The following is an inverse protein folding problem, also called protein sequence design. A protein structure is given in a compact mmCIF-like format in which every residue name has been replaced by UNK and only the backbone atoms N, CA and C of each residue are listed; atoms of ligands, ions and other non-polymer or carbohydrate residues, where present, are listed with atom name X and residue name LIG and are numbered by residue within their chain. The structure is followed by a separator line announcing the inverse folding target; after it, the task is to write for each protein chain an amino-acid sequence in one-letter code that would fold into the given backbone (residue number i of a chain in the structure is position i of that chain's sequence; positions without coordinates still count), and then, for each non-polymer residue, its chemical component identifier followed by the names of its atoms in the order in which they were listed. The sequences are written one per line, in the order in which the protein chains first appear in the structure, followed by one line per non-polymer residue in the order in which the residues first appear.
data_IF_817687193847
#
_entry.id   IF_817687193847
#
_cell.length_a   1.000
_cell.length_b   1.000
_cell.length_c   1.000
_cell.angle_alpha   90.00
_cell.angle_beta   90.00
_cell.angle_gamma   90.00
#
_symmetry.space_group_name_H-M   'P 1'
#
loop_
_entity.id
_entity.type
_entity.pdbx_description
1 polymer ?
#
# COMPACT_ATOMS: atom_id res chain seq x y z
N UNK A 1 -27.33 -1.97 -12.40
CA UNK A 1 -27.00 -0.68 -12.60
C UNK A 1 -27.45 0.00 -11.20
N UNK A 2 -28.35 0.15 -10.58
CA UNK A 2 -28.53 1.27 -9.18
C UNK A 2 -26.81 0.13 -7.96
N UNK A 3 -27.40 -0.73 -8.23
CA UNK A 3 -26.07 -1.20 -7.21
C UNK A 3 -24.51 -1.22 -7.31
N UNK A 4 -24.48 -0.98 -8.17
CA UNK A 4 -23.09 -0.05 -8.89
C UNK A 4 -23.21 1.32 -8.51
N UNK A 5 -23.67 2.28 -8.40
CA UNK A 5 -23.24 3.36 -8.29
C UNK A 5 -23.70 3.12 -6.53
N UNK A 6 -24.32 2.95 -6.01
CA UNK A 6 -24.84 3.08 -4.47
C UNK A 6 -25.02 1.15 -4.46
N UNK A 7 -23.75 0.72 -3.61
CA UNK A 7 -23.79 -0.53 -3.32
C UNK A 7 -23.80 -0.54 -1.70
N UNK A 8 -25.20 -0.27 -1.35
CA UNK A 8 -25.72 -0.05 0.38
C UNK A 8 -25.90 -1.86 0.78
N UNK A 9 -25.66 -2.82 0.01
CA UNK A 9 -25.30 -3.77 -0.03
C UNK A 9 -24.17 -4.51 0.68
N UNK A 10 -22.86 -3.65 0.18
CA UNK A 10 -21.64 -3.44 0.53
C UNK A 10 -21.18 -3.53 2.14
N UNK A 11 -22.43 -2.82 2.62
CA UNK A 11 -22.50 -2.40 3.99
C UNK A 11 -23.02 -3.55 4.99
N UNK A 12 -23.99 -4.35 4.40
CA UNK A 12 -24.56 -5.13 4.83
C UNK A 12 -23.47 -6.54 5.67
N UNK A 13 -22.53 -6.98 4.71
CA UNK A 13 -21.68 -8.01 5.07
C UNK A 13 -20.59 -7.32 5.89
N UNK A 14 -20.19 -7.74 7.17
CA UNK A 14 -18.93 -7.45 7.64
C UNK A 14 -17.64 -7.54 6.99
N UNK A 15 -16.72 -6.37 6.57
CA UNK A 15 -15.69 -6.49 5.60
C UNK A 15 -14.41 -5.98 6.09
N UNK A 16 -13.66 -6.19 5.48
CA UNK A 16 -12.20 -5.64 6.50
C UNK A 16 -11.71 -5.52 4.97
N UNK A 17 -11.04 -4.38 4.68
CA UNK A 17 -10.62 -3.93 3.42
C UNK A 17 -9.39 -3.28 3.59
N UNK A 18 -8.40 -3.30 2.99
CA UNK A 18 -7.32 -2.66 2.94
C UNK A 18 -7.04 -1.88 1.66
N UNK A 19 -6.58 -0.40 1.31
CA UNK A 19 -5.60 -0.12 -0.16
C UNK A 19 -4.44 0.14 -0.10
N UNK A 20 -3.67 0.21 -1.34
CA UNK A 20 -1.92 0.15 -1.43
C UNK A 20 -2.27 0.85 -2.95
N UNK A 21 -1.06 1.60 -3.63
CA UNK A 21 -0.93 2.54 -4.55
C UNK A 21 0.14 2.01 -4.99
N UNK A 22 0.92 1.17 -6.13
CA UNK A 22 2.00 1.07 -6.52
C UNK A 22 2.32 1.54 -7.80
N UNK A 23 3.15 2.37 -8.36
CA UNK A 23 3.67 2.53 -9.54
C UNK A 23 4.83 1.59 -10.00
N UNK A 24 4.79 1.69 -11.25
CA UNK A 24 5.67 0.88 -11.87
C UNK A 24 5.54 1.29 -13.37
N UNK A 25 7.02 0.97 -14.36
CA UNK A 25 6.96 0.62 -15.67
C UNK A 25 6.39 -0.15 -16.07
N UNK A 26 5.65 -0.05 -17.25
CA UNK A 26 4.79 -0.58 -18.60
C UNK A 26 5.83 -2.23 -18.26
N UNK A 27 7.05 -3.16 -18.27
CA UNK A 27 7.56 -4.30 -18.49
C UNK A 27 8.04 -4.78 -16.91
N UNK A 28 7.53 -3.97 -15.90
CA UNK A 28 7.39 -4.74 -14.69
C UNK A 28 5.98 -5.00 -13.58
N UNK A 29 4.79 -3.85 -14.09
CA UNK A 29 3.95 -3.33 -13.67
C UNK A 29 2.85 -5.06 -13.51
N UNK A 30 2.80 -5.64 -14.57
CA UNK A 30 2.29 -7.08 -14.06
C UNK A 30 2.99 -8.13 -13.80
N UNK A 31 4.17 -7.85 -13.41
CA UNK A 31 4.86 -9.20 -12.93
C UNK A 31 4.35 -8.22 -11.48
N UNK A 32 4.67 -7.43 -10.90
CA UNK A 32 4.24 -6.71 -9.50
C UNK A 32 2.95 -7.17 -9.12
N UNK A 33 1.64 -6.75 -9.74
CA UNK A 33 0.08 -7.22 -10.11
C UNK A 33 0.39 -8.44 -9.16
N UNK A 34 1.02 -9.73 -10.30
CA UNK A 34 1.01 -11.51 -10.14
C UNK A 34 1.81 -11.33 -8.69
N UNK A 35 2.63 -10.47 -8.15
CA UNK A 35 3.37 -11.11 -7.35
C UNK A 35 2.29 -10.60 -5.88
N UNK A 36 1.93 -9.25 -5.74
CA UNK A 36 1.12 -9.08 -4.49
C UNK A 36 -0.20 -9.47 -4.74
N UNK A 37 -0.60 -10.40 -5.37
CA UNK A 37 -2.03 -10.99 -5.59
C UNK A 37 -1.55 -12.05 -4.90
N UNK A 38 -0.32 -13.24 -5.67
CA UNK A 38 -0.05 -14.52 -4.68
C UNK A 38 0.70 -14.70 -3.15
N UNK A 39 1.49 -13.12 -3.15
CA UNK A 39 1.83 -13.01 -2.02
C UNK A 39 0.20 -13.14 -0.93
N UNK A 40 -0.65 -12.33 -1.23
CA UNK A 40 -1.78 -12.18 -0.38
C UNK A 40 -2.85 -13.25 -0.31
N UNK A 41 -2.88 -14.09 -1.38
CA UNK A 41 -3.76 -14.82 -1.71
C UNK A 41 -3.66 -16.18 -1.22
N UNK A 42 -1.86 -16.20 -1.45
CA UNK A 42 -1.43 -17.67 -0.32
C UNK A 42 -1.47 -17.90 0.79
N UNK A 43 -1.47 -16.72 1.55
CA UNK A 43 -0.72 -16.61 2.78
C UNK A 43 -2.22 -16.15 3.48
N UNK A 44 -3.26 -15.44 3.42
CA UNK A 44 -4.51 -15.30 3.69
C UNK A 44 -5.31 -15.66 3.39
N UNK A 45 -5.98 -17.02 3.54
CA UNK A 45 -7.24 -17.81 2.85
C UNK A 45 -8.79 -16.93 3.40
N UNK A 46 -8.96 -16.58 2.05
CA UNK A 46 -10.19 -15.82 2.29
C UNK A 46 -10.26 -14.75 1.95
N UNK A 47 -9.01 -13.78 1.78
CA UNK A 47 -8.69 -12.93 1.16
C UNK A 47 -8.62 -12.68 -0.26
N UNK A 48 -9.61 -11.73 -0.84
CA UNK A 48 -9.43 -11.41 -2.11
C UNK A 48 -8.43 -10.47 -2.32
N UNK A 49 -7.79 -10.22 -3.40
CA UNK A 49 -7.03 -9.31 -3.75
C UNK A 49 -7.73 -8.87 -5.81
N UNK A 50 -7.79 -7.62 -5.45
CA UNK A 50 -8.31 -7.30 -6.70
C UNK A 50 -7.71 -5.45 -7.05
N UNK A 51 -7.68 -5.09 -8.27
CA UNK A 51 -6.83 -3.65 -8.54
C UNK A 51 -7.30 -3.27 -9.92
N UNK A 52 -7.11 -2.12 -10.20
CA UNK A 52 -7.00 -1.02 -11.47
C UNK A 52 -6.58 -0.61 -11.57
N UNK A 53 -5.62 -0.16 -12.95
CA UNK A 53 -4.77 1.04 -13.41
C UNK A 53 -5.69 2.21 -13.58
N UNK A 54 -5.24 3.22 -12.33
CA UNK A 54 -6.02 4.69 -12.80
C UNK A 54 -5.32 5.99 -13.29
N UNK A 55 -3.67 5.85 -12.64
CA UNK A 55 -2.95 6.87 -13.51
C UNK A 55 -2.29 6.13 -14.55
N UNK A 56 -2.30 6.41 -15.26
CA UNK A 56 -1.33 6.36 -16.78
C UNK A 56 0.02 7.34 -17.08
N UNK A 57 0.83 6.86 -17.08
CA UNK A 57 2.19 7.93 -17.30
C UNK A 57 3.24 7.70 -19.08
N UNK A 58 3.54 8.24 -19.35
CA UNK A 58 4.06 7.74 -20.63
C UNK A 58 5.19 6.83 -20.46
N UNK A 59 5.82 6.40 -19.11
CA UNK A 59 6.42 5.29 -19.10
C UNK A 59 5.79 4.26 -18.10
N UNK A 60 4.70 4.31 -17.73
CA UNK A 60 4.60 3.21 -16.95
C UNK A 60 3.07 3.86 -16.14
N UNK A 61 2.31 2.78 -15.30
CA UNK A 61 0.92 2.96 -14.65
C UNK A 61 1.13 2.87 -13.63
N UNK A 62 0.42 3.22 -12.29
CA UNK A 62 -0.56 3.36 -10.93
C UNK A 62 -1.48 1.91 -11.22
N UNK A 63 -0.98 0.82 -10.27
CA UNK A 63 -2.24 -0.14 -9.96
C UNK A 63 -2.73 0.31 -8.15
N UNK A 64 -4.10 0.96 -8.40
CA UNK A 64 -4.66 0.69 -7.23
C UNK A 64 -5.15 -0.63 -6.22
N UNK A 65 -4.44 -0.95 -5.90
CA UNK A 65 -4.78 -2.29 -5.08
C UNK A 65 -5.37 -2.37 -3.96
N UNK A 66 -6.23 -3.44 -3.53
CA UNK A 66 -6.92 -3.16 -2.27
C UNK A 66 -7.41 -5.20 -2.34
N UNK A 67 -7.15 -5.77 -0.69
CA UNK A 67 -7.57 -6.57 -0.32
C UNK A 67 -8.85 -6.26 -0.06
N UNK A 68 -9.71 -7.75 0.03
CA UNK A 68 -11.10 -7.54 1.19
C UNK A 68 -11.10 -9.12 1.43
N UNK A 69 -11.37 -8.96 2.95
CA UNK A 69 -11.74 -10.29 3.80
C UNK A 69 -13.22 -10.00 3.76
N UNK A 70 -14.38 -11.09 3.68
CA UNK A 70 -15.22 -10.81 3.98
C UNK A 70 -15.41 -11.58 5.78
N UNK A 71 -16.11 -11.34 6.61
CA UNK A 71 -16.27 -12.22 8.36
C UNK A 71 -14.85 -11.95 8.61
N UNK A 72 -14.40 -10.66 9.05
CA UNK A 72 -12.80 -10.35 9.50
C UNK A 72 -12.88 -11.07 11.17
N UNK A 73 -12.44 -11.14 11.75
CA UNK A 73 -12.46 -11.60 13.35
C UNK A 73 -13.04 -10.25 14.08
N UNK A 74 -13.81 -10.99 14.55
CA UNK A 74 -15.00 -10.16 15.54
C UNK A 74 -14.22 -9.15 16.44
N UNK A 75 -12.93 -9.36 17.17
CA UNK A 75 -12.02 -8.77 17.88
C UNK A 75 -11.38 -7.91 17.20
N UNK A 76 -11.48 -6.28 17.32
CA UNK A 76 -11.02 -5.14 16.54
C UNK A 76 -9.68 -5.19 16.76
N UNK A 77 -8.64 -5.72 17.92
CA UNK A 77 -7.72 -5.69 17.32
C UNK A 77 -6.85 -6.80 17.28
N UNK A 78 -7.10 -8.26 16.90
CA UNK A 78 -6.62 -9.50 15.76
C UNK A 78 -7.24 -8.68 14.65
N UNK A 79 -8.32 -8.46 14.36
CA UNK A 79 -8.62 -7.53 13.09
C UNK A 79 -7.28 -6.97 12.49
N UNK A 80 -7.36 -5.91 13.24
CA UNK A 80 -5.91 -4.96 12.77
C UNK A 80 -5.02 -5.15 12.57
N UNK A 81 -4.36 -6.13 13.69
CA UNK A 81 -3.38 -7.34 13.53
C UNK A 81 -3.26 -7.38 12.03
N UNK A 82 -4.42 -8.64 11.59
CA UNK A 82 -4.63 -9.38 10.17
C UNK A 82 -4.47 -8.53 9.47
N UNK A 83 -4.88 -6.87 9.18
CA UNK A 83 -5.11 -5.98 8.19
C UNK A 83 -3.44 -5.60 8.02
N UNK A 84 -2.96 -5.47 9.02
CA UNK A 84 -1.74 -5.14 8.93
C UNK A 84 -0.74 -5.81 8.63
N UNK A 85 -0.87 -7.36 8.96
CA UNK A 85 -0.19 -8.02 7.98
C UNK A 85 -0.57 -8.66 6.31
N UNK A 86 -1.74 -8.53 6.13
CA UNK A 86 -2.16 -8.41 4.84
C UNK A 86 -1.60 -7.45 4.02
N UNK A 87 -1.72 -6.28 4.33
CA UNK A 87 -0.89 -5.07 3.94
C UNK A 87 0.25 -4.62 3.97
N UNK A 88 1.16 -5.30 4.74
CA UNK A 88 2.66 -5.58 4.59
C UNK A 88 3.04 -6.78 3.82
N UNK A 89 2.27 -7.77 3.92
CA UNK A 89 2.76 -8.39 2.84
C UNK A 89 2.67 -8.29 1.09
N UNK A 90 1.04 -7.48 0.82
CA UNK A 90 1.25 -7.12 -0.45
C UNK A 90 2.19 -6.12 -0.69
N UNK A 91 2.63 -5.16 0.13
CA UNK A 91 3.87 -4.00 -0.28
C UNK A 91 5.17 -4.50 -0.27
N UNK A 92 5.61 -5.47 0.65
CA UNK A 92 7.08 -6.20 0.38
C UNK A 92 6.67 -6.74 -1.09
N UNK A 93 5.58 -7.29 -1.45
CA UNK A 93 5.88 -8.03 -2.76
C UNK A 93 6.17 -7.45 -3.75
N UNK A 94 5.41 -6.08 -3.73
CA UNK A 94 5.92 -5.00 -4.58
C UNK A 94 7.19 -4.68 -4.73
N UNK A 95 7.79 -4.05 -3.41
CA UNK A 95 9.05 -3.78 -3.66
C UNK A 95 10.19 -4.70 -3.71
N UNK A 96 9.82 -5.83 -3.56
CA UNK A 96 10.94 -6.89 -3.43
C UNK A 96 10.79 -7.30 -4.90
N UNK A 97 9.13 -6.57 -6.05
CA UNK A 97 9.56 -6.78 -7.39
C UNK A 97 9.58 -5.61 -8.54
N UNK A 98 9.86 -4.26 -8.02
CA UNK A 98 10.70 -3.00 -8.10
C UNK A 98 9.75 -1.88 -8.69
N UNK A 99 8.74 -2.57 -7.43
CA UNK A 99 7.06 -1.23 -7.17
C UNK A 99 7.86 -0.19 -6.16
N UNK A 100 7.14 1.26 -6.60
CA UNK A 100 7.67 2.26 -5.85
C UNK A 100 6.20 2.13 -5.06
N UNK A 101 6.38 1.56 -3.69
CA UNK A 101 4.36 1.54 -2.95
C UNK A 101 4.12 2.47 -2.54
N UNK A 102 4.20 4.27 -3.36
CA UNK A 102 3.44 5.22 -3.02
C UNK A 102 2.92 5.71 -4.33
N UNK A 103 2.36 6.59 -4.89
CA UNK A 103 1.59 7.29 -5.82
C UNK A 103 1.15 8.38 -5.12
N UNK A 104 -0.19 8.48 -4.92
CA UNK A 104 -0.89 9.18 -4.43
C UNK A 104 -1.64 9.50 -3.10
N UNK A 105 -1.78 8.45 -2.27
CA UNK A 105 -1.98 8.31 -0.82
C UNK A 105 -1.01 9.32 0.18
N UNK A 106 0.25 9.16 -0.19
CA UNK A 106 1.13 10.15 1.46
C UNK A 106 1.80 9.10 1.52
N UNK A 107 3.08 9.29 1.87
CA UNK A 107 3.94 8.47 2.74
C UNK A 107 3.08 8.01 3.97
N UNK A 108 2.94 9.46 4.83
CA UNK A 108 2.34 9.21 5.91
C UNK A 108 3.42 8.39 7.38
N UNK A 109 2.53 8.06 7.96
CA UNK A 109 3.62 7.42 9.14
C UNK A 109 3.48 5.61 8.93
N UNK A 110 2.46 5.51 7.78
CA UNK A 110 2.21 4.03 7.90
C UNK A 110 3.45 3.65 6.90
N UNK A 111 3.60 4.23 5.92
CA UNK A 111 4.57 4.22 4.80
C UNK A 111 6.33 4.43 5.18
N UNK A 112 6.41 5.26 6.40
CA UNK A 112 7.53 5.82 6.75
C UNK A 112 8.58 4.70 6.99
N UNK A 113 8.53 3.79 7.66
CA UNK A 113 9.52 2.83 8.53
C UNK A 113 9.92 2.02 6.89
N UNK A 114 9.39 2.42 5.62
CA UNK A 114 10.04 1.37 4.37
C UNK A 114 10.59 2.14 3.23
N UNK A 115 10.59 3.62 3.89
CA UNK A 115 11.02 4.52 3.42
C UNK A 115 12.91 4.68 2.72
N UNK A 116 13.33 3.94 4.03
CA UNK A 116 15.00 3.77 4.20
C UNK A 116 14.95 3.29 3.51
N UNK A 117 14.38 1.91 3.11
CA UNK A 117 14.99 0.51 2.06
C UNK A 117 14.39 0.73 0.22
N UNK A 118 13.09 1.69 0.51
CA UNK A 118 12.88 2.31 -0.97
C UNK A 118 13.65 3.10 -1.66
N UNK A 119 14.47 3.71 -1.09
CA UNK A 119 14.99 4.99 -1.64
C UNK A 119 16.64 4.44 -1.02
N UNK A 120 16.61 3.97 -0.49
CA UNK A 120 18.18 3.31 -0.32
C UNK A 120 19.20 4.48 0.04
N UNK A 121 20.16 4.51 -0.87
CA UNK A 121 21.35 5.55 -0.28
C UNK A 121 20.89 7.12 -0.74
N UNK A 122 19.83 7.40 -1.45
CA UNK A 122 19.08 8.49 -1.61
C UNK A 122 18.26 9.34 -0.60
N UNK A 123 17.93 8.46 0.30
CA UNK A 123 17.70 8.49 1.24
C UNK A 123 18.34 9.55 2.88
N UNK A 124 19.70 9.29 2.65
CA UNK A 124 20.32 9.87 3.05
C UNK A 124 20.56 11.62 2.66
N UNK A 125 20.25 11.93 1.28
CA UNK A 125 20.24 13.19 0.47
C UNK A 125 18.62 13.65 1.45
N UNK A 126 17.68 13.04 1.87
CA UNK A 126 16.49 13.21 2.47
C UNK A 126 16.49 14.09 3.60
N UNK A 127 17.22 12.99 4.47
CA UNK A 127 18.14 12.89 5.76
C UNK A 127 18.42 14.35 6.57
N UNK A 128 19.59 14.68 5.37
CA UNK A 128 19.94 16.04 5.30
C UNK A 128 19.51 17.54 4.45
N UNK A 129 18.66 17.19 3.86
CA UNK A 129 17.57 18.32 3.73
C UNK A 129 16.94 18.25 4.81
N UNK A 130 16.08 17.33 5.57
CA UNK A 130 15.41 17.48 6.79
C UNK A 130 16.05 18.56 7.86
N UNK A 131 17.38 18.20 7.58
CA UNK A 131 18.39 18.05 8.92
C UNK A 131 18.71 19.83 8.98
N UNK A 132 18.81 19.90 7.97
CA UNK A 132 19.31 21.46 7.83
C UNK A 132 18.06 22.13 7.95
N UNK A 133 16.82 21.98 7.92
CA UNK A 133 15.39 22.62 7.14
C UNK A 133 15.19 22.65 8.59
N UNK A 134 15.20 21.47 9.35
CA UNK A 134 14.26 21.29 11.02
C UNK A 134 15.32 20.98 11.38
N UNK A 135 16.13 21.54 11.84
CA UNK A 135 17.40 20.90 13.04
C UNK A 135 16.81 20.78 14.28
N UNK A 136 15.95 21.20 14.87
CA UNK A 136 15.28 20.76 15.89
C UNK A 136 13.98 19.74 15.41
N UNK A 137 13.96 19.29 14.72
CA UNK A 137 12.71 18.05 14.59
C UNK A 137 11.31 17.82 14.90
N UNK A 138 10.51 19.34 14.41
CA UNK A 138 9.51 19.83 14.88
C UNK A 138 8.78 19.75 14.25
N UNK A 139 9.02 19.92 12.37
CA UNK A 139 8.16 19.98 11.54
C UNK A 139 8.05 18.22 10.94
N UNK A 140 6.28 18.01 11.19
CA UNK A 140 5.99 16.70 10.74
C UNK A 140 6.83 15.59 11.33
N UNK A 141 7.27 15.37 12.51
CA UNK A 141 7.79 14.70 12.86
C UNK A 141 7.43 12.87 12.08
N UNK A 142 8.22 11.87 12.22
CA UNK A 142 8.56 10.66 12.04
C UNK A 142 7.38 10.43 10.12
N UNK A 143 7.04 11.78 9.66
CA UNK A 143 6.76 11.38 8.53
C UNK A 143 7.93 11.00 7.48
N UNK A 144 7.36 10.44 6.58
CA UNK A 144 8.90 10.22 5.25
C UNK A 144 9.32 8.81 6.38
N UNK A 145 9.77 8.68 7.33
CA UNK A 145 10.89 8.08 8.01
C UNK A 145 11.79 9.52 8.66
N UNK A 146 11.96 10.38 8.63
CA UNK A 146 12.56 11.27 8.96
C UNK A 146 12.22 12.61 10.00
#
# INVERSE_FOLDING_TARGET
RITFFYPDNIMDIPQMFGTMDTVADFSHIEKIYWAMKNAIESNFPGVKFIAHCSHWYGWGTMIYDRFIMDNPPEDKEEALRLHNQIWNCGVRAAMENGGVINDHHGIGLKLSRLMKEQYGPAFQVMEGLKKSLDPNGIMNPYKLGL
#
